data_IF_396354036681
#
_entry.id   IF_396354036681
#
_cell.length_a   1.000
_cell.length_b   1.000
_cell.length_c   1.000
_cell.angle_alpha   90.00
_cell.angle_beta   90.00
_cell.angle_gamma   90.00
#
_symmetry.space_group_name_H-M   'P 1'
#
loop_
_entity.id
_entity.type
_entity.pdbx_description
1 polymer ?
#
# COMPACT_ATOMS: atom_id res chain seq x y z
N UNK A 1 -13.33 -15.39 -14.26
CA UNK A 1 -14.43 -13.70 -14.03
C UNK A 1 -13.93 -12.78 -13.59
N UNK A 2 -13.73 -13.35 -12.23
CA UNK A 2 -13.46 -12.55 -11.15
C UNK A 2 -11.69 -11.54 -11.67
N UNK A 3 -11.28 -11.84 -12.07
CA UNK A 3 -9.92 -11.41 -12.49
C UNK A 3 -9.82 -10.50 -13.34
N UNK A 4 -10.97 -10.22 -14.23
CA UNK A 4 -11.27 -9.19 -15.65
C UNK A 4 -11.85 -7.89 -14.97
N UNK A 5 -12.46 -8.12 -13.63
CA UNK A 5 -13.20 -7.11 -13.34
C UNK A 5 -11.87 -6.65 -12.36
N UNK A 6 -11.18 -6.71 -11.95
CA UNK A 6 -10.01 -6.08 -10.90
C UNK A 6 -9.16 -4.98 -11.93
N UNK A 7 -8.74 -6.10 -12.84
CA UNK A 7 -8.22 -5.41 -14.46
C UNK A 7 -9.06 -3.95 -14.80
N UNK A 8 -10.04 -4.04 -14.88
CA UNK A 8 -11.26 -3.24 -15.58
C UNK A 8 -11.00 -1.84 -14.30
N UNK A 9 -11.10 -1.77 -13.19
CA UNK A 9 -11.45 -0.61 -12.11
C UNK A 9 -9.78 -0.36 -12.04
N UNK A 10 -8.66 -1.03 -12.50
CA UNK A 10 -7.42 -0.20 -12.14
C UNK A 10 -7.28 0.42 -13.41
N UNK A 11 -7.43 0.11 -14.49
CA UNK A 11 -7.75 0.81 -16.29
C UNK A 11 -8.27 1.83 -15.87
N UNK A 12 -9.76 1.61 -15.37
CA UNK A 12 -10.86 3.04 -15.59
C UNK A 12 -10.32 4.25 -14.44
N UNK A 13 -9.29 3.91 -13.04
CA UNK A 13 -8.42 4.50 -12.19
C UNK A 13 -7.29 5.16 -12.57
N UNK A 14 -6.52 4.44 -13.56
CA UNK A 14 -5.67 5.19 -14.60
C UNK A 14 -5.82 6.18 -15.55
N UNK A 15 -6.75 6.07 -16.21
CA UNK A 15 -7.31 6.57 -17.26
C UNK A 15 -7.84 7.99 -16.77
N UNK A 16 -8.74 8.38 -15.78
CA UNK A 16 -9.11 9.25 -14.96
C UNK A 16 -8.09 10.50 -14.76
N UNK A 17 -6.95 10.08 -14.12
CA UNK A 17 -5.81 10.87 -13.56
C UNK A 17 -5.10 11.85 -14.49
N UNK A 18 -5.28 11.53 -16.35
CA UNK A 18 -4.67 12.08 -16.86
C UNK A 18 -4.79 14.05 -16.96
N UNK A 19 -5.94 14.15 -16.60
CA UNK A 19 -6.07 16.28 -16.73
C UNK A 19 -5.52 16.57 -15.18
N UNK A 20 -5.45 16.22 -14.14
CA UNK A 20 -5.09 16.13 -12.71
C UNK A 20 -4.21 16.83 -12.47
N UNK A 21 -2.58 16.75 -13.18
CA UNK A 21 -1.85 17.16 -13.38
C UNK A 21 -1.11 18.50 -12.87
N UNK A 22 -1.99 19.51 -13.61
CA UNK A 22 -2.03 21.04 -12.97
C UNK A 22 -2.11 21.53 -12.00
N UNK A 23 -0.64 21.77 -11.26
CA UNK A 23 0.01 22.67 -10.77
C UNK A 23 -0.52 22.36 -9.40
N UNK A 24 -1.36 21.77 -8.33
CA UNK A 24 -1.12 21.89 -6.32
C UNK A 24 0.45 21.38 -6.19
N UNK A 25 1.09 22.19 -5.17
CA UNK A 25 1.41 21.60 -4.42
C UNK A 25 1.51 21.34 -3.73
N UNK A 26 1.55 20.13 -3.11
CA UNK A 26 1.45 19.51 -2.08
C UNK A 26 2.63 19.77 -1.01
N UNK A 27 2.90 20.47 -0.19
CA UNK A 27 3.65 20.98 0.85
C UNK A 27 4.45 19.64 1.49
N UNK A 28 3.88 18.62 1.62
CA UNK A 28 4.46 17.25 2.37
C UNK A 28 5.41 16.92 1.91
N UNK A 29 6.70 16.31 1.93
CA UNK A 29 7.64 15.46 1.46
C UNK A 29 7.58 14.08 2.16
N UNK A 30 7.42 13.91 3.25
CA UNK A 30 7.31 12.55 3.73
C UNK A 30 6.01 12.20 4.66
N UNK A 31 5.90 11.65 4.34
CA UNK A 31 4.64 11.05 5.25
C UNK A 31 4.94 9.43 5.88
N UNK A 32 3.83 9.84 7.36
CA UNK A 32 3.90 8.47 8.27
C UNK A 32 2.29 7.81 8.04
N UNK A 33 2.05 6.47 7.89
CA UNK A 33 1.10 5.87 8.15
C UNK A 33 0.69 4.62 8.77
N UNK A 34 -0.57 4.50 9.18
CA UNK A 34 -0.84 3.19 10.50
C UNK A 34 -1.86 2.80 9.52
N UNK A 35 -2.04 2.21 9.33
CA UNK A 35 -3.51 0.93 8.46
C UNK A 35 -3.58 -0.42 9.29
N UNK A 36 -5.22 -0.67 9.59
CA UNK A 36 -5.74 -1.74 9.92
C UNK A 36 -6.05 -2.50 8.65
N UNK A 37 -5.45 -3.89 8.23
CA UNK A 37 -4.92 -4.56 7.54
C UNK A 37 -6.57 -5.52 7.63
N UNK A 38 -6.91 -6.45 6.44
CA UNK A 38 -7.86 -7.27 6.24
C UNK A 38 -7.17 -7.99 4.88
N UNK A 39 -6.48 -9.36 5.26
CA UNK A 39 -5.84 -10.54 4.73
C UNK A 39 -6.68 -11.67 4.38
N UNK A 40 -6.17 -11.96 2.67
CA UNK A 40 -6.89 -13.04 2.30
C UNK A 40 -6.02 -13.47 1.62
N UNK A 41 -5.66 -15.36 1.69
CA UNK A 41 -4.91 -15.66 1.46
C UNK A 41 -5.57 -16.98 0.56
N UNK A 42 -5.39 -17.18 -0.64
CA UNK A 42 -5.41 -19.06 -1.64
C UNK A 42 -4.24 -19.40 -1.39
N UNK A 43 -4.83 -20.82 -1.07
CA UNK A 43 -6.24 -21.70 -1.29
C UNK A 43 -6.43 -21.66 0.24
N UNK A 44 -7.87 -21.54 0.86
CA UNK A 44 -8.47 -21.62 2.07
C UNK A 44 -8.68 -20.84 2.69
N UNK A 45 -8.89 -19.44 2.50
CA UNK A 45 -9.77 -18.35 3.05
C UNK A 45 -9.39 -18.54 3.98
N UNK A 46 -8.58 -17.96 5.05
CA UNK A 46 -8.88 -17.81 6.28
C UNK A 46 -8.39 -15.88 5.98
N UNK A 47 -9.83 -15.28 6.38
CA UNK A 47 -9.37 -13.41 6.83
C UNK A 47 -8.68 -13.33 7.80
N UNK A 48 -7.23 -12.76 7.56
CA UNK A 48 -6.44 -12.42 8.91
C UNK A 48 -6.69 -10.68 8.89
N UNK A 49 -6.36 -10.35 10.28
CA UNK A 49 -6.67 -9.10 10.57
C UNK A 49 -5.34 -8.41 11.15
N UNK A 50 -4.62 -7.45 10.64
CA UNK A 50 -3.77 -7.00 10.54
C UNK A 50 -3.26 -5.25 10.92
N UNK A 51 -1.98 -4.73 11.17
CA UNK A 51 -1.57 -3.75 10.63
C UNK A 51 -0.63 -3.59 10.23
N UNK A 52 -0.13 -2.53 9.20
CA UNK A 52 1.11 -2.11 8.93
C UNK A 52 1.36 -0.51 9.07
N UNK A 53 2.94 -0.13 9.16
CA UNK A 53 3.10 1.41 8.90
C UNK A 53 3.93 1.55 8.13
N UNK A 54 3.62 2.61 8.02
CA UNK A 54 4.67 3.09 6.06
C UNK A 54 4.85 4.18 6.45
N UNK A 55 6.71 4.65 5.86
CA UNK A 55 6.96 5.97 5.92
C UNK A 55 7.13 5.89 4.35
N UNK A 56 6.76 7.36 3.74
CA UNK A 56 6.64 7.46 2.11
C UNK A 56 7.50 8.58 2.04
N UNK A 57 8.42 8.61 1.56
CA UNK A 57 8.97 9.82 1.23
C UNK A 57 8.84 10.74 -0.48
N UNK A 58 9.18 11.80 -1.10
CA UNK A 58 8.60 12.50 -2.51
C UNK A 58 10.58 12.66 -2.59
N UNK A 59 11.20 12.32 -3.82
CA UNK A 59 12.33 12.81 -4.08
C UNK A 59 12.03 13.79 -5.31
N UNK A 60 11.60 13.57 -6.39
CA UNK A 60 10.80 14.91 -7.14
C UNK A 60 9.57 15.18 -6.94
N UNK A 61 9.85 16.74 -7.06
CA UNK A 61 8.60 17.46 -7.00
C UNK A 61 8.14 17.79 -7.99
N UNK A 62 8.50 17.35 -9.32
CA UNK A 62 7.51 17.08 -10.82
C UNK A 62 6.64 16.35 -10.60
N UNK A 63 5.60 16.13 -11.56
CA UNK A 63 4.61 15.38 -11.77
C UNK A 63 4.34 14.55 -12.63
N UNK A 64 4.50 13.07 -12.31
CA UNK A 64 3.84 12.53 -10.80
C UNK A 64 4.82 12.58 -9.58
N UNK A 65 4.74 12.85 -8.37
CA UNK A 65 5.72 12.61 -6.88
C UNK A 65 5.89 10.81 -6.94
N UNK A 66 7.34 10.97 -6.93
CA UNK A 66 7.83 9.28 -6.94
C UNK A 66 9.05 9.75 -5.75
N UNK A 67 9.15 8.47 -5.49
CA UNK A 67 9.96 8.44 -3.49
C UNK A 67 9.83 7.04 -3.19
N UNK A 68 11.07 6.96 -2.52
CA UNK A 68 10.99 5.19 -1.23
C UNK A 68 9.62 5.29 -1.06
N UNK A 69 9.53 4.46 -0.25
CA UNK A 69 8.39 3.91 0.38
C UNK A 69 9.33 2.32 1.42
N UNK A 70 9.16 2.43 2.75
CA UNK A 70 9.55 1.61 3.70
C UNK A 70 7.74 1.00 4.44
N UNK A 71 7.59 -0.12 4.63
CA UNK A 71 6.45 -0.47 5.52
C UNK A 71 6.73 -1.62 6.87
N UNK A 72 6.42 -2.05 7.39
CA UNK A 72 6.81 -2.98 8.31
C UNK A 72 4.98 -3.36 8.67
N UNK A 73 4.80 -4.67 8.10
CA UNK A 73 3.31 -5.07 8.90
C UNK A 73 3.59 -6.44 9.87
N UNK A 74 2.04 -6.39 10.56
CA UNK A 74 2.04 -7.52 11.45
C UNK A 74 0.44 -7.83 11.03
N UNK A 75 0.70 -9.62 10.95
CA UNK A 75 -0.55 -9.78 10.66
C UNK A 75 -0.98 -11.23 11.62
N UNK A 76 -1.84 -11.70 12.14
CA UNK A 76 -2.33 -12.04 13.03
C UNK A 76 -3.30 -12.94 12.52
N UNK A 77 -2.95 -14.75 12.40
CA UNK A 77 -3.85 -15.58 11.60
C UNK A 77 -4.24 -16.94 13.23
N UNK A 78 -4.78 -17.79 12.83
CA UNK A 78 -5.54 -19.10 14.17
C UNK A 78 -4.04 -19.89 14.02
N UNK A 79 -2.89 -19.54 13.64
CA UNK A 79 -1.72 -20.25 13.65
C UNK A 79 -0.38 -19.42 14.21
N UNK A 80 -0.63 -18.45 14.58
CA UNK A 80 0.70 -17.36 14.70
C UNK A 80 0.66 -16.22 14.17
N UNK A 81 1.63 -15.24 14.39
CA UNK A 81 1.82 -13.85 13.56
C UNK A 81 2.41 -14.01 12.77
N UNK A 82 2.57 -13.32 11.26
CA UNK A 82 3.36 -12.73 10.50
C UNK A 82 3.96 -11.40 10.65
N UNK A 83 5.19 -11.29 10.68
CA UNK A 83 6.14 -10.07 10.15
C UNK A 83 6.43 -9.91 8.79
N UNK A 84 6.08 -8.68 8.10
CA UNK A 84 6.90 -8.24 7.00
C UNK A 84 7.43 -7.10 7.19
N UNK A 85 8.63 -6.81 6.16
CA UNK A 85 9.38 -5.83 6.35
C UNK A 85 9.73 -5.28 4.80
N UNK A 86 9.30 -4.56 4.42
CA UNK A 86 9.31 -4.38 2.91
C UNK A 86 9.90 -3.02 2.83
N UNK A 87 10.14 -2.51 1.02
CA UNK A 87 10.31 -1.15 0.89
C UNK A 87 10.49 -1.52 -0.98
N UNK A 88 10.70 0.29 -0.98
CA UNK A 88 10.39 0.35 -2.83
C UNK A 88 10.03 1.63 -3.17
N UNK A 89 8.78 1.71 -4.50
CA UNK A 89 8.79 3.03 -4.47
C UNK A 89 6.49 2.91 -4.40
N UNK A 90 6.88 4.54 -4.73
CA UNK A 90 5.75 5.35 -4.54
C UNK A 90 4.91 6.30 -5.43
N UNK A 91 4.37 5.95 -6.70
CA UNK A 91 4.04 7.05 -7.10
C UNK A 91 2.66 7.68 -6.83
N UNK A 92 2.56 8.80 -6.63
CA UNK A 92 1.45 9.57 -6.25
C UNK A 92 1.22 10.54 -7.07
N UNK A 93 -0.25 10.64 -7.41
CA UNK A 93 -0.72 11.87 -8.43
C UNK A 93 -0.85 13.01 -7.48
N UNK A 94 -0.16 14.02 -8.23
CA UNK A 94 -0.17 15.86 -7.75
C UNK A 94 -1.46 16.68 -7.79
N UNK A 95 -2.56 16.37 -6.81
CA UNK A 95 -4.25 16.97 -7.24
C UNK A 95 -4.57 18.00 -6.40
N UNK A 96 -5.22 19.35 -6.68
CA UNK A 96 -5.89 19.90 -6.00
C UNK A 96 -6.90 19.16 -5.24
N UNK A 97 -7.71 18.35 -5.68
CA UNK A 97 -8.46 17.56 -5.15
C UNK A 97 -8.77 16.69 -4.12
N UNK A 98 -9.46 16.60 -3.32
CA UNK A 98 -9.21 16.14 -2.18
C UNK A 98 -9.06 14.88 -2.10
N UNK A 99 -9.09 14.26 -3.47
CA UNK A 99 -8.58 12.64 -3.13
C UNK A 99 -6.95 12.92 -4.05
N UNK A 100 -6.26 11.75 -3.37
CA UNK A 100 -5.14 11.60 -4.19
C UNK A 100 -4.59 10.28 -4.09
N UNK A 101 -4.74 9.85 -5.39
CA UNK A 101 -4.14 8.55 -5.60
C UNK A 101 -2.74 8.09 -5.51
N UNK A 102 -2.22 6.96 -5.41
CA UNK A 102 -1.16 6.50 -5.85
C UNK A 102 -1.10 4.88 -5.69
N UNK A 103 0.36 4.57 -6.42
CA UNK A 103 0.48 2.96 -6.85
C UNK A 103 1.82 3.37 -6.06
N UNK A 104 1.95 1.66 -5.94
CA UNK A 104 3.54 1.35 -5.44
C UNK A 104 3.59 -0.05 -5.52
N UNK A 105 4.80 0.00 -5.21
CA UNK A 105 5.57 -1.27 -5.70
C UNK A 105 6.93 -1.62 -4.47
N UNK A 106 6.75 -2.63 -4.06
CA UNK A 106 7.50 -3.14 -2.88
C UNK A 106 8.15 -4.47 -2.70
N UNK A 107 9.24 -4.62 -2.07
CA UNK A 107 9.71 -5.92 -1.94
C UNK A 107 10.15 -6.36 -0.68
N UNK A 108 10.69 -6.86 0.01
CA UNK A 108 11.28 -7.72 0.98
C UNK A 108 11.26 -8.93 1.83
N UNK A 109 11.49 -8.66 2.87
CA UNK A 109 10.91 -10.22 3.81
C UNK A 109 9.36 -10.28 4.37
N UNK A 110 9.10 -11.66 4.04
CA UNK A 110 7.86 -11.83 4.99
C UNK A 110 8.32 -13.11 5.89
N UNK A 111 8.12 -13.02 7.24
CA UNK A 111 8.58 -13.92 8.47
C UNK A 111 7.14 -14.46 8.60
N UNK A 112 7.25 -16.07 8.85
CA UNK A 112 5.87 -16.80 9.56
C UNK A 112 6.44 -16.90 10.92
N UNK A 113 6.11 -16.65 12.08
CA UNK A 113 6.70 -16.82 13.55
C UNK A 113 6.65 -18.68 13.69
N UNK A 114 5.30 -19.28 13.27
CA UNK A 114 4.89 -20.83 13.59
C UNK A 114 6.05 -21.02 12.65
N UNK A 115 6.19 -20.85 11.39
CA UNK A 115 6.97 -21.89 10.66
C UNK A 115 8.64 -21.68 10.31
N UNK A 116 8.90 -20.67 11.34
CA UNK A 116 10.48 -20.07 11.10
C UNK A 116 11.21 -19.81 9.82
N UNK A 117 10.28 -19.41 9.09
CA UNK A 117 10.69 -18.95 8.17
C UNK A 117 10.97 -17.63 7.44
N UNK A 118 11.91 -17.50 6.95
CA UNK A 118 12.04 -16.27 6.09
C UNK A 118 11.55 -16.24 4.69
N UNK A 119 10.81 -16.06 3.95
CA UNK A 119 10.74 -16.18 2.52
C UNK A 119 10.39 -14.30 1.82
N UNK A 120 10.63 -14.32 0.52
CA UNK A 120 10.86 -13.16 -0.07
C UNK A 120 9.41 -12.78 -0.54
N UNK A 121 9.20 -11.51 -0.56
CA UNK A 121 7.87 -11.14 -1.27
C UNK A 121 7.72 -9.87 -2.29
N UNK A 122 7.18 -9.99 -3.34
CA UNK A 122 6.93 -9.15 -4.12
C UNK A 122 5.30 -8.53 -3.69
N UNK A 123 5.26 -6.88 -3.20
CA UNK A 123 3.82 -6.73 -3.57
C UNK A 123 3.58 -5.26 -4.10
N UNK A 124 2.54 -5.09 -5.23
CA UNK A 124 2.16 -4.35 -5.93
C UNK A 124 0.57 -3.75 -5.27
N UNK A 125 0.60 -2.29 -5.26
CA UNK A 125 -0.66 -1.76 -4.37
C UNK A 125 -0.96 -0.76 -5.57
N UNK A 126 -2.53 -0.40 -4.84
CA UNK A 126 -2.87 0.64 -5.49
C UNK A 126 -3.88 1.33 -3.98
N UNK A 127 -3.67 2.78 -3.64
CA UNK A 127 -4.44 3.65 -2.96
C UNK A 127 -4.93 4.91 -3.00
N UNK A 128 -5.58 5.24 -2.26
CA UNK A 128 -6.46 6.89 -1.82
C UNK A 128 -6.03 7.58 -0.71
N UNK A 129 -5.40 8.37 -0.77
CA UNK A 129 -5.72 9.29 0.09
C UNK A 129 -6.07 10.53 0.56
N UNK A 130 -7.40 10.10 0.88
CA UNK A 130 -8.23 11.31 1.55
C UNK A 130 -8.28 13.05 1.83
N UNK A 131 -8.25 13.71 1.97
CA UNK A 131 -8.24 15.21 2.54
C UNK A 131 -9.44 15.50 3.70
N UNK A 132 -8.61 15.48 4.70
CA UNK A 132 -9.58 15.65 6.25
C UNK A 132 -9.25 17.51 6.19
N UNK A 133 -10.77 18.09 6.66
CA UNK A 133 -10.70 19.50 7.06
C UNK A 133 -9.42 19.94 7.88
N UNK A 134 -8.06 18.79 8.53
CA UNK A 134 -7.31 18.95 9.36
C UNK A 134 -5.92 18.55 7.97
N UNK A 135 -5.29 19.62 8.24
CA UNK A 135 -3.95 19.92 6.75
C UNK A 135 -3.47 18.31 7.28
N UNK A 136 -3.06 18.28 8.51
CA UNK A 136 -1.97 17.49 9.02
C UNK A 136 -2.81 16.15 9.42
N UNK A 137 -3.54 15.46 8.96
CA UNK A 137 -4.41 14.18 8.75
C UNK A 137 -5.06 13.84 7.34
N UNK A 138 -4.79 13.00 7.36
CA UNK A 138 -5.63 12.12 5.27
C UNK A 138 -5.85 10.36 5.91
N UNK A 139 -7.14 10.21 5.90
CA UNK A 139 -7.76 8.81 5.33
C UNK A 139 -7.01 8.32 4.49
N UNK A 140 -6.75 6.95 4.32
CA UNK A 140 -6.28 6.07 3.54
C UNK A 140 -7.14 5.06 3.17
N UNK A 141 -7.36 4.33 2.16
CA UNK A 141 -7.97 3.15 1.85
C UNK A 141 -6.66 2.96 0.56
N UNK A 142 -6.47 1.42 0.73
CA UNK A 142 -5.37 0.87 0.14
C UNK A 142 -5.43 -0.57 -0.43
N UNK A 143 -5.71 -0.83 -1.89
CA UNK A 143 -5.83 -2.53 -1.92
C UNK A 143 -4.49 -3.23 -2.60
N UNK A 144 -3.82 -3.64 -2.06
CA UNK A 144 -2.41 -4.81 -2.52
C UNK A 144 -2.89 -6.21 -2.81
N UNK A 145 -1.48 -6.52 -3.58
CA UNK A 145 -1.60 -8.29 -3.83
C UNK A 145 0.07 -8.49 -3.65
N UNK A 146 -0.12 -9.13 -3.04
CA UNK A 146 1.50 -9.59 -2.18
C UNK A 146 1.62 -11.31 -3.02
N UNK A 147 2.78 -11.73 -3.49
CA UNK A 147 3.30 -12.67 -3.95
C UNK A 147 4.81 -12.59 -3.08
N UNK A 148 4.06 -13.97 -2.05
CA UNK A 148 5.25 -14.71 -1.26
C UNK A 148 5.97 -16.02 -2.20
N UNK A 149 7.18 -16.33 -2.15
CA UNK A 149 8.01 -16.86 -2.80
C UNK A 149 8.91 -17.75 -1.69
N UNK A 150 7.51 -18.87 -1.64
CA UNK A 150 7.98 -19.95 -0.55
C UNK A 150 9.20 -21.16 -1.06
N UNK A 151 9.93 -21.85 -0.44
CA UNK A 151 10.63 -22.89 -1.29
C UNK A 151 9.79 -24.00 -1.85
N UNK A 152 8.93 -24.09 -1.62
CA UNK A 152 7.26 -25.15 -2.34
C UNK A 152 7.02 -24.80 -3.20
N UNK A 153 6.10 -23.42 -3.15
CA UNK A 153 5.02 -23.54 -4.08
C UNK A 153 4.75 -21.73 -4.28
N UNK A 154 4.94 -21.09 -3.42
CA UNK A 154 4.77 -19.87 -2.66
C UNK A 154 3.55 -19.62 -3.16
N UNK A 155 2.63 -18.46 -2.61
CA UNK A 155 1.35 -18.29 -2.19
C UNK A 155 0.98 -16.63 -2.88
N UNK A 156 -0.23 -16.02 -3.18
CA UNK A 156 -0.70 -14.90 -3.35
C UNK A 156 -1.70 -14.46 -2.05
N UNK A 157 -1.27 -13.03 -1.86
CA UNK A 157 -2.05 -12.71 -0.46
C UNK A 157 -2.65 -11.05 -0.98
N UNK A 158 -3.97 -11.17 -0.91
CA UNK A 158 -4.40 -9.78 -1.15
C UNK A 158 -5.05 -8.90 0.16
N UNK A 159 -4.77 -7.81 0.25
CA UNK A 159 -5.14 -7.02 1.05
C UNK A 159 -5.74 -5.63 1.14
N UNK A 160 -6.85 -5.32 1.62
CA UNK A 160 -7.58 -4.48 2.10
C UNK A 160 -7.26 -3.37 3.20
N UNK A 161 -6.88 -2.24 3.17
CA UNK A 161 -6.44 -1.67 3.96
C UNK A 161 -6.78 -0.36 4.37
N UNK A 162 -7.44 0.24 5.51
CA UNK A 162 -7.85 1.46 6.07
C UNK A 162 -6.85 2.54 7.08
N UNK A 163 -6.86 3.32 7.04
CA UNK A 163 -5.47 4.05 7.99
C UNK A 163 -5.82 5.17 7.65
N UNK A 164 -4.59 5.78 9.06
CA UNK A 164 -4.65 7.62 8.97
C UNK A 164 -3.07 7.65 8.41
N UNK A 165 -2.89 8.88 7.62
CA UNK A 165 -1.58 9.03 7.14
C UNK A 165 -1.39 10.93 7.80
N UNK A 166 -0.44 10.25 8.56
CA UNK A 166 0.25 11.99 9.07
C UNK A 166 1.19 12.48 8.18
N UNK A 167 1.31 13.57 7.61
CA UNK A 167 2.41 14.28 7.06
C UNK A 167 3.33 14.66 7.95
N UNK A 168 4.56 14.77 8.37
CA UNK A 168 5.77 14.87 8.84
C UNK A 168 6.86 15.94 9.10
N UNK A 169 6.40 16.78 7.38
CA UNK A 169 7.28 17.96 7.01
C UNK A 169 6.47 19.08 6.46
N UNK A 170 6.63 19.97 6.45
CA UNK A 170 5.87 21.07 5.64
C UNK A 170 6.97 21.70 4.69
#
# INVERSE_FOLDING_TARGET
MKTRFVLLLAGVLFVSVHPAFAQSRDPYFTTFSANYDFVYHEPGATSNAGAHFDVASTWKRDVPFIGPVGEVGFNHFDGGTIVSLMGGVRVRANTDYFVLPYGEFILGLYHCGVCDVNDFALQGGVGVDFRTSSPNVRIRVQFDIRRVFDSASGFNAERLSAGVVLPLNR
#
